data_IF_877191387966
#
_entry.id   IF_877191387966
#
_cell.length_a   1.000
_cell.length_b   1.000
_cell.length_c   1.000
_cell.angle_alpha   90.00
_cell.angle_beta   90.00
_cell.angle_gamma   90.00
#
_symmetry.space_group_name_H-M   'P 1'
#
loop_
_entity.id
_entity.type
_entity.pdbx_description
1 polymer ?
#
# COMPACT_ATOMS: atom_id res chain seq x y z
N UNK A 1 -17.85 46.50 10.46
CA UNK A 1 -17.00 45.42 10.00
C UNK A 1 -16.61 44.51 10.80
N UNK A 2 -17.10 43.24 10.06
CA UNK A 2 -17.00 42.06 11.36
C UNK A 2 -16.08 41.15 9.93
N UNK A 3 -14.88 40.67 10.67
CA UNK A 3 -13.27 40.27 10.22
C UNK A 3 -13.76 38.59 10.79
N UNK A 4 -14.39 37.60 10.23
CA UNK A 4 -14.82 36.30 10.02
C UNK A 4 -13.38 35.48 10.37
N UNK A 5 -12.34 35.31 11.34
CA UNK A 5 -11.18 34.76 11.16
C UNK A 5 -11.76 33.42 10.61
N UNK A 6 -11.68 32.95 9.51
CA UNK A 6 -12.12 31.58 8.95
C UNK A 6 -10.54 31.02 9.78
N UNK A 7 -10.04 29.72 10.60
CA UNK A 7 -9.09 28.86 10.75
C UNK A 7 -9.11 28.19 9.51
N UNK A 8 -7.84 28.53 8.27
CA UNK A 8 -7.85 27.58 7.25
C UNK A 8 -7.19 26.21 7.73
N UNK A 9 -8.17 25.15 7.69
CA UNK A 9 -8.37 23.65 7.79
C UNK A 9 -6.78 23.51 7.22
N UNK A 10 -5.82 23.52 7.55
CA UNK A 10 -4.72 23.13 6.48
C UNK A 10 -4.56 21.43 7.03
N UNK A 11 -5.51 21.09 5.65
CA UNK A 11 -5.87 19.36 5.76
C UNK A 11 -4.55 18.98 5.45
N UNK A 12 -3.83 18.79 6.88
CA UNK A 12 -2.40 18.40 7.23
C UNK A 12 -2.56 16.72 6.44
N UNK A 13 -2.74 16.37 5.22
CA UNK A 13 -2.20 15.10 4.41
C UNK A 13 -0.32 14.53 4.66
N UNK A 14 -0.41 15.12 5.83
CA UNK A 14 1.09 14.33 5.99
C UNK A 14 0.41 12.70 5.41
N UNK A 15 1.01 12.58 4.81
CA UNK A 15 1.47 10.79 4.02
C UNK A 15 1.77 10.44 5.16
N UNK A 16 1.84 10.10 6.25
CA UNK A 16 2.04 8.73 6.94
C UNK A 16 2.21 7.98 6.53
N UNK A 17 3.46 7.77 6.57
CA UNK A 17 4.36 6.70 5.52
C UNK A 17 3.47 5.35 5.96
N UNK A 18 2.80 4.49 4.64
CA UNK A 18 2.18 3.67 4.87
C UNK A 18 2.77 2.51 5.65
N UNK A 19 2.11 2.40 6.43
CA UNK A 19 2.27 1.54 7.72
C UNK A 19 2.61 0.25 7.45
N UNK A 20 3.71 -0.52 7.32
CA UNK A 20 4.36 -1.54 6.05
C UNK A 20 3.89 -2.75 7.29
N UNK A 21 2.01 -2.46 7.32
CA UNK A 21 1.66 -4.18 7.47
C UNK A 21 1.28 -5.11 7.19
N UNK A 22 1.93 -5.33 5.50
CA UNK A 22 1.89 -6.29 5.22
C UNK A 22 3.55 -6.61 4.86
N UNK A 23 4.27 -7.52 4.60
CA UNK A 23 5.10 -8.43 4.09
C UNK A 23 5.34 -9.79 3.62
N UNK A 24 6.03 -9.97 2.87
CA UNK A 24 6.91 -11.38 2.32
C UNK A 24 7.18 -12.23 3.40
N UNK A 25 6.36 -13.36 3.94
CA UNK A 25 6.90 -14.44 4.68
C UNK A 25 8.50 -14.95 3.80
N UNK A 26 8.97 -14.73 4.68
CA UNK A 26 11.01 -14.97 4.52
C UNK A 26 10.69 -17.10 4.28
N UNK A 27 11.37 -17.34 2.91
CA UNK A 27 11.52 -18.42 2.71
C UNK A 27 10.50 -18.76 1.40
N UNK A 28 9.15 -18.31 1.24
CA UNK A 28 8.49 -18.40 -0.01
C UNK A 28 9.16 -17.93 -0.74
N UNK A 29 8.60 -18.39 -1.88
CA UNK A 29 9.16 -18.01 -3.30
C UNK A 29 8.78 -16.95 -4.06
N UNK A 30 9.46 -15.76 -4.44
CA UNK A 30 8.91 -14.80 -5.18
C UNK A 30 7.64 -14.44 -5.50
N UNK A 31 7.70 -15.71 -6.86
CA UNK A 31 6.46 -15.86 -7.53
C UNK A 31 4.79 -16.31 -6.65
N UNK A 32 5.14 -17.06 -5.63
CA UNK A 32 3.82 -17.18 -4.64
C UNK A 32 3.66 -16.09 -4.06
N UNK A 33 4.73 -15.13 -3.68
CA UNK A 33 4.27 -13.81 -2.55
C UNK A 33 3.51 -12.83 -3.75
N UNK A 34 4.12 -12.63 -4.97
CA UNK A 34 3.36 -12.09 -6.12
C UNK A 34 1.92 -12.64 -6.64
N UNK A 35 1.73 -13.94 -6.84
CA UNK A 35 0.60 -14.32 -6.74
C UNK A 35 -0.42 -13.69 -5.93
N UNK A 36 -0.04 -14.02 -4.21
CA UNK A 36 -0.65 -13.70 -2.81
C UNK A 36 -0.76 -12.10 -2.76
N UNK A 37 0.02 -11.21 -3.63
CA UNK A 37 -0.25 -10.16 -3.75
C UNK A 37 -1.14 -9.38 -4.36
N UNK A 38 -1.02 -9.92 -5.82
CA UNK A 38 -2.67 -10.22 -6.58
C UNK A 38 -3.86 -10.44 -5.96
N UNK A 39 -3.99 -11.14 -5.24
CA UNK A 39 -5.18 -11.83 -5.21
C UNK A 39 -6.05 -10.53 -3.70
N UNK A 40 -5.03 -9.79 -2.92
CA UNK A 40 -5.12 -8.40 -2.73
C UNK A 40 -5.54 -7.55 -3.11
N UNK A 41 -4.55 -7.20 -4.59
CA UNK A 41 -5.14 -6.06 -5.70
C UNK A 41 -6.96 -6.62 -5.89
N UNK A 42 -6.66 -7.74 -6.27
CA UNK A 42 -8.13 -7.83 -6.65
C UNK A 42 -9.73 -7.56 -5.37
N UNK A 43 -9.38 -8.00 -4.45
CA UNK A 43 -9.61 -7.25 -2.99
C UNK A 43 -9.72 -5.74 -3.47
N UNK A 44 -8.61 -5.18 -3.54
CA UNK A 44 -8.88 -3.55 -3.60
C UNK A 44 -9.92 -2.84 -4.81
N UNK A 45 -9.26 -3.64 -5.92
CA UNK A 45 -10.47 -3.20 -7.24
C UNK A 45 -11.56 -3.51 -6.80
N UNK A 46 -12.17 -4.49 -6.11
CA UNK A 46 -13.45 -4.59 -5.56
C UNK A 46 -13.91 -3.82 -4.78
N UNK A 47 -13.24 -3.05 -3.38
CA UNK A 47 -13.68 -1.98 -3.02
C UNK A 47 -14.22 -0.55 -3.67
N UNK A 48 -13.36 -0.43 -5.15
CA UNK A 48 -13.17 0.27 -5.62
C UNK A 48 -14.85 0.55 -6.02
N UNK A 49 -15.30 -0.95 -6.51
CA UNK A 49 -17.14 -0.25 -6.44
C UNK A 49 -17.91 0.30 -5.94
N UNK A 50 -16.92 0.77 -4.36
CA UNK A 50 -17.98 1.43 -3.49
C UNK A 50 -17.78 3.11 -4.23
N UNK A 51 -17.00 3.50 -5.32
CA UNK A 51 -17.79 4.79 -5.93
C UNK A 51 -19.16 4.71 -6.68
N UNK A 52 -19.08 3.81 -7.16
CA UNK A 52 -20.59 3.86 -7.78
C UNK A 52 -21.72 3.68 -6.93
N UNK A 53 -21.50 3.23 -5.70
CA UNK A 53 -22.56 3.15 -4.76
C UNK A 53 -22.36 3.92 -3.74
N UNK A 54 -21.56 5.47 -3.93
CA UNK A 54 -21.15 6.28 -2.89
C UNK A 54 -20.67 5.88 -1.63
N UNK A 55 -20.57 4.60 -1.32
CA UNK A 55 -19.46 4.31 -0.53
C UNK A 55 -18.27 4.60 -0.28
N UNK A 56 -18.13 5.60 1.03
CA UNK A 56 -17.11 6.65 0.95
C UNK A 56 -16.18 5.35 1.70
N UNK A 57 -16.36 4.44 3.06
CA UNK A 57 -15.55 3.66 3.60
C UNK A 57 -14.57 2.65 2.32
N UNK A 58 -15.87 1.87 1.69
CA UNK A 58 -15.03 1.33 1.05
C UNK A 58 -14.15 1.81 -0.43
N UNK A 59 -14.46 3.37 -0.80
CA UNK A 59 -13.45 3.83 -1.22
C UNK A 59 -11.97 4.28 -0.94
N UNK A 60 -12.39 4.59 0.37
CA UNK A 60 -11.16 5.03 1.32
C UNK A 60 -10.47 3.52 1.55
N UNK A 61 -10.93 2.47 1.67
CA UNK A 61 -10.20 0.96 1.67
C UNK A 61 -9.20 0.60 1.28
N UNK A 62 -10.04 1.14 -0.44
CA UNK A 62 -9.48 0.63 -1.68
C UNK A 62 -8.51 1.57 -2.04
N UNK A 63 -8.02 2.28 -1.42
CA UNK A 63 -6.92 3.21 -1.77
C UNK A 63 -5.70 2.99 -0.92
N UNK A 64 -6.18 2.66 0.33
CA UNK A 64 -5.20 2.86 1.01
C UNK A 64 -4.38 0.97 1.17
N UNK A 65 -5.39 0.00 0.84
CA UNK A 65 -4.91 -1.09 0.60
C UNK A 65 -4.60 -1.27 -1.15
N UNK A 66 -4.35 -0.45 -1.87
CA UNK A 66 -4.08 -0.55 -3.27
C UNK A 66 -2.35 0.27 -2.92
N UNK A 67 -2.54 1.43 -1.82
CA UNK A 67 -1.07 1.80 -1.69
C UNK A 67 0.07 0.60 -0.77
N UNK A 68 -0.78 -0.32 0.12
CA UNK A 68 0.09 -1.31 0.47
C UNK A 68 0.68 -2.62 -0.42
N UNK A 69 -0.65 -2.56 -1.32
CA UNK A 69 -0.31 -3.65 -2.10
C UNK A 69 0.65 -3.25 -3.17
N UNK A 70 0.89 -1.98 -3.53
CA UNK A 70 2.11 -1.72 -4.37
C UNK A 70 3.52 -1.75 -3.63
N UNK A 71 3.45 -1.31 -2.71
CA UNK A 71 4.62 -1.35 -1.47
C UNK A 71 5.54 -2.66 -1.32
N UNK A 72 4.25 -3.86 -1.24
CA UNK A 72 4.50 -5.08 -0.98
C UNK A 72 5.02 -5.19 -2.62
N UNK A 73 4.83 -5.35 -3.75
CA UNK A 73 4.84 -5.49 -4.84
C UNK A 73 7.02 -5.03 -5.05
N UNK A 74 6.91 -4.13 -4.67
CA UNK A 74 7.76 -2.83 -4.91
C UNK A 74 9.21 -3.80 -4.06
N UNK A 75 8.58 -4.20 -2.43
CA UNK A 75 9.78 -5.11 -1.46
C UNK A 75 10.03 -6.38 -2.43
N UNK A 76 8.88 -6.49 -2.86
CA UNK A 76 9.29 -8.36 -3.50
C UNK A 76 10.48 -8.65 -4.87
N UNK A 77 10.24 -7.04 -5.48
CA UNK A 77 11.08 -6.82 -6.87
C UNK A 77 12.58 -6.80 -6.07
N UNK A 78 12.56 -5.71 -5.01
CA UNK A 78 13.83 -5.09 -4.36
C UNK A 78 14.50 -6.46 -3.66
N UNK A 79 13.43 -7.35 -2.81
CA UNK A 79 14.08 -8.43 -2.79
C UNK A 79 15.01 -10.22 -3.34
N UNK A 80 15.44 -9.71 -4.31
CA UNK A 80 16.46 -10.50 -4.65
C UNK A 80 17.44 -10.41 -3.87
N UNK A 81 18.08 -12.08 -3.85
CA UNK A 81 19.29 -12.06 -3.07
C UNK A 81 20.38 -11.25 -3.39
N UNK A 82 20.99 -10.65 -2.82
CA UNK A 82 22.65 -10.38 -2.83
C UNK A 82 23.27 -11.17 -2.76
N UNK A 83 23.36 -12.49 -3.78
CA UNK A 83 24.28 -13.27 -3.32
C UNK A 83 26.15 -12.51 -4.39
N UNK A 84 26.29 -11.97 -3.00
CA UNK A 84 27.65 -11.80 -2.57
C UNK A 84 28.28 -12.66 -2.19
N UNK A 85 28.54 -14.00 -3.03
CA UNK A 85 30.05 -14.67 -2.68
C UNK A 85 30.81 -13.99 -1.88
N UNK A 86 31.08 -14.61 -1.02
CA UNK A 86 31.82 -14.02 0.44
C UNK A 86 33.12 -15.46 -0.48
N UNK A 87 33.67 -15.42 -1.10
CA UNK A 87 34.48 -15.49 -1.60
C UNK A 87 35.54 -15.73 -0.67
N UNK A 88 35.95 -16.47 0.14
CA UNK A 88 37.28 -17.40 0.17
C UNK A 88 38.53 -16.09 0.21
N UNK A 89 38.68 -15.52 1.23
CA UNK A 89 39.88 -15.16 1.71
C UNK A 89 40.05 -15.42 3.44
#
# INVERSE_FOLDING_TARGET
>A
MLQINTPSSSSDNSSRPSQRLLTAIPGIPTTQAKEQTSKLLDCARYLHTGVMLGDHRSVAASHYLNMMVRALFDELEHSRPHSRSQADR
#
